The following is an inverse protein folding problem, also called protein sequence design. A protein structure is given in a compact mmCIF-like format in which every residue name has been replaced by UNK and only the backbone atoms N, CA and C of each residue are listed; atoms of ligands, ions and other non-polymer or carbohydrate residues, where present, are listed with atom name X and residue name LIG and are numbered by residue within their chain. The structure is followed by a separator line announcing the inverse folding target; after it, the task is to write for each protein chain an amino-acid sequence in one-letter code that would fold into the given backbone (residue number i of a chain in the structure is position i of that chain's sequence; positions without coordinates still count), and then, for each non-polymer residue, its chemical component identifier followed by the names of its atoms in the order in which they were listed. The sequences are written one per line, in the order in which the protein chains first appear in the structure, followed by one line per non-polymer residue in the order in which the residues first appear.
data_IF_828025861218
#
_entry.id   IF_828025861218
#
_cell.length_a   1.000
_cell.length_b   1.000
_cell.length_c   1.000
_cell.angle_alpha   90.00
_cell.angle_beta   90.00
_cell.angle_gamma   90.00
#
_symmetry.space_group_name_H-M   'P 1'
#
loop_
_entity.id
_entity.type
_entity.pdbx_description
1 polymer ?
#
# COMPACT_ATOMS: atom_id res chain seq x y z
N UNK A 1 -4.79 -20.78 -28.29
CA UNK A 1 -3.55 -20.34 -27.73
C UNK A 1 -3.28 -20.69 -26.61
N UNK A 2 -2.95 -22.15 -26.49
CA UNK A 2 -2.46 -22.99 -25.00
C UNK A 2 -1.16 -22.05 -24.62
N UNK A 3 -1.27 -21.14 -23.05
CA UNK A 3 0.38 -20.79 -22.42
C UNK A 3 0.25 -22.17 -21.62
N UNK A 4 1.65 -22.09 -22.49
CA UNK A 4 2.21 -23.14 -21.56
C UNK A 4 3.18 -22.72 -20.22
N UNK A 5 3.70 -23.78 -19.35
CA UNK A 5 4.25 -22.92 -17.88
C UNK A 5 5.56 -22.37 -18.20
N UNK A 6 6.31 -22.63 -19.24
CA UNK A 6 7.34 -21.84 -19.61
C UNK A 6 7.00 -20.43 -20.12
N UNK A 7 6.08 -20.38 -20.69
CA UNK A 7 5.76 -18.48 -21.57
C UNK A 7 5.07 -17.91 -19.85
N UNK A 8 4.85 -18.75 -18.82
CA UNK A 8 4.50 -17.74 -17.57
C UNK A 8 5.80 -17.50 -16.91
N UNK A 9 6.46 -18.66 -16.38
CA UNK A 9 7.75 -18.53 -16.07
C UNK A 9 9.02 -17.32 -16.90
N UNK A 10 8.55 -17.68 -18.13
CA UNK A 10 9.86 -16.13 -18.97
C UNK A 10 8.68 -14.78 -18.22
N UNK A 11 7.62 -14.69 -18.67
CA UNK A 11 7.21 -13.86 -18.34
C UNK A 11 7.37 -13.33 -16.81
N UNK A 12 7.46 -14.32 -15.98
CA UNK A 12 7.27 -13.59 -14.63
C UNK A 12 9.27 -13.25 -14.58
N UNK A 13 9.76 -14.01 -14.96
CA UNK A 13 11.61 -13.65 -14.68
C UNK A 13 11.78 -12.24 -15.61
N UNK A 14 10.81 -11.89 -16.42
CA UNK A 14 11.15 -10.85 -17.29
C UNK A 14 10.06 -9.69 -16.12
N UNK A 15 9.15 -9.44 -15.66
CA UNK A 15 8.77 -9.15 -14.56
C UNK A 15 9.83 -8.57 -13.53
N UNK A 16 10.42 -9.83 -12.98
CA UNK A 16 11.28 -9.67 -11.76
C UNK A 16 12.02 -8.80 -12.38
N UNK A 17 12.84 -9.15 -13.04
CA UNK A 17 14.03 -7.95 -13.40
C UNK A 17 13.67 -6.29 -14.00
N UNK A 18 12.64 -6.45 -14.24
CA UNK A 18 11.73 -4.80 -14.45
C UNK A 18 12.12 -4.28 -13.29
N UNK A 19 10.84 -4.87 -12.67
CA UNK A 19 10.81 -4.71 -11.29
C UNK A 19 12.00 -4.24 -10.43
N UNK A 20 13.58 -4.70 -10.66
CA UNK A 20 14.22 -4.75 -9.96
C UNK A 20 14.95 -3.54 -10.26
N UNK A 21 14.91 -3.41 -11.75
CA UNK A 21 15.74 -1.85 -12.12
C UNK A 21 14.82 -0.39 -12.15
N UNK A 22 13.55 -0.88 -12.16
CA UNK A 22 12.77 0.21 -11.50
C UNK A 22 13.02 0.41 -10.05
N UNK A 23 13.18 -0.46 -8.83
CA UNK A 23 13.24 -0.50 -7.86
C UNK A 23 15.22 0.38 -6.83
N UNK A 24 15.43 -0.02 -7.99
CA UNK A 24 17.21 0.11 -8.26
C UNK A 24 16.99 2.02 -8.76
N UNK A 25 16.64 2.18 -9.62
CA UNK A 25 16.21 3.33 -10.09
C UNK A 25 15.69 4.58 -8.91
N UNK A 26 15.09 4.29 -8.15
CA UNK A 26 13.96 4.57 -7.06
C UNK A 26 15.14 4.69 -5.65
N UNK A 27 15.61 4.01 -5.38
CA UNK A 27 16.55 3.66 -4.69
C UNK A 27 17.78 5.02 -4.84
N UNK A 28 18.23 5.20 -6.33
CA UNK A 28 19.07 6.50 -6.31
C UNK A 28 18.55 7.83 -5.96
N UNK A 29 17.45 7.89 -6.57
CA UNK A 29 16.26 9.50 -6.30
C UNK A 29 16.18 9.76 -5.05
N UNK A 30 16.23 8.06 -3.94
CA UNK A 30 15.92 8.64 -2.02
C UNK A 30 16.73 8.57 -1.79
N UNK A 31 18.11 8.14 -2.21
CA UNK A 31 19.17 8.40 -1.48
C UNK A 31 19.76 9.94 -1.54
N UNK A 32 19.24 10.54 -1.60
CA UNK A 32 18.85 12.30 -1.42
C UNK A 32 18.34 12.54 -0.28
N UNK A 33 17.30 11.69 -0.30
CA UNK A 33 15.88 12.02 0.52
C UNK A 33 16.36 11.60 1.91
N UNK A 34 15.94 11.53 3.29
CA UNK A 34 16.16 11.32 4.15
C UNK A 34 14.82 10.44 4.93
N UNK A 35 14.59 10.08 3.53
CA UNK A 35 13.02 8.87 3.84
C UNK A 35 13.70 6.98 3.60
N UNK A 36 13.61 6.33 4.55
CA UNK A 36 13.17 5.02 4.06
C UNK A 36 11.94 4.35 3.52
N UNK A 37 12.24 3.55 2.87
CA UNK A 37 12.03 2.60 1.94
C UNK A 37 10.67 2.23 2.68
N UNK A 38 10.43 1.99 3.92
CA UNK A 38 8.92 1.80 4.47
C UNK A 38 8.35 3.37 5.14
N UNK A 39 8.83 3.94 5.25
CA UNK A 39 8.26 5.65 5.28
C UNK A 39 7.83 5.76 4.05
N UNK A 40 8.80 5.54 2.76
CA UNK A 40 7.84 5.59 1.17
C UNK A 40 6.58 4.99 1.36
N UNK A 41 6.56 4.17 1.84
CA UNK A 41 5.53 3.32 1.83
C UNK A 41 4.41 3.44 2.28
N UNK A 42 4.41 4.40 3.15
CA UNK A 42 3.41 4.56 4.23
C UNK A 42 2.89 6.10 3.35
N UNK A 43 3.73 6.78 2.74
CA UNK A 43 3.52 8.26 2.14
C UNK A 43 2.67 7.96 1.03
N UNK A 44 3.13 6.66 -0.08
CA UNK A 44 2.45 6.23 -0.64
C UNK A 44 1.10 6.04 -0.43
N UNK A 45 0.85 5.16 0.59
CA UNK A 45 -0.59 4.36 0.72
C UNK A 45 -1.26 5.62 1.23
N UNK A 46 -0.81 6.48 1.95
CA UNK A 46 -1.63 7.76 1.95
C UNK A 46 -2.18 8.45 1.43
N UNK A 47 -1.03 8.85 0.34
CA UNK A 47 -1.54 9.70 -0.92
C UNK A 47 -2.72 8.97 -1.62
N UNK A 48 -2.73 7.45 -1.86
CA UNK A 48 -3.90 6.89 -2.72
C UNK A 48 -5.29 6.95 -1.87
N UNK A 49 -5.24 7.50 -0.72
CA UNK A 49 -6.79 7.41 0.04
C UNK A 49 -6.12 8.11 1.46
N UNK A 50 -6.98 9.54 1.90
CA UNK A 50 -7.15 10.11 2.62
C UNK A 50 -7.54 9.37 4.33
N UNK A 51 -7.99 8.14 4.53
CA UNK A 51 -8.91 7.62 4.70
C UNK A 51 -7.86 6.42 6.13
N UNK A 52 -6.30 6.52 5.63
CA UNK A 52 -5.95 5.98 6.51
C UNK A 52 -5.75 6.00 8.31
N UNK A 53 -5.61 5.45 9.17
CA UNK A 53 -5.71 4.94 10.56
C UNK A 53 -4.11 4.63 10.73
N UNK A 54 -3.75 4.37 12.05
CA UNK A 54 -2.59 4.05 12.37
C UNK A 54 -2.89 2.52 12.34
N UNK A 55 -3.88 2.11 12.95
CA UNK A 55 -4.50 0.62 13.02
C UNK A 55 -4.48 -0.01 11.56
N UNK A 56 -4.64 0.63 10.39
CA UNK A 56 -4.96 0.12 9.28
C UNK A 56 -3.97 0.36 8.64
N UNK A 57 -2.71 1.33 8.60
CA UNK A 57 -1.49 1.28 8.52
C UNK A 57 -0.41 0.13 9.07
N UNK A 58 -0.37 -0.03 10.08
CA UNK A 58 -0.36 -1.51 10.82
C UNK A 58 0.02 -2.78 10.16
N UNK A 59 -1.32 -2.75 9.62
CA UNK A 59 -2.30 -4.07 9.24
C UNK A 59 -1.78 -4.60 7.86
N UNK A 60 -1.92 -3.17 6.92
CA UNK A 60 -0.98 -3.06 6.32
C UNK A 60 0.60 -3.42 5.81
N UNK A 61 1.13 -2.69 6.65
CA UNK A 61 3.14 -2.92 6.85
C UNK A 61 3.12 -4.17 7.31
N UNK A 62 1.89 -5.37 7.88
CA UNK A 62 2.11 -5.67 9.23
C UNK A 62 3.34 -6.11 10.04
N UNK A 63 3.34 -4.94 10.62
CA UNK A 63 4.01 -4.46 11.94
C UNK A 63 3.03 -4.48 12.99
N UNK A 64 3.32 -3.92 14.13
CA UNK A 64 2.83 -3.71 15.73
C UNK A 64 2.51 -2.16 15.75
N UNK A 65 1.15 -2.16 16.24
CA UNK A 65 0.77 -0.38 16.27
C UNK A 65 2.19 0.13 16.55
N UNK A 66 2.91 0.05 18.13
CA UNK A 66 4.16 0.98 18.14
C UNK A 66 5.13 1.08 17.29
N UNK A 67 5.04 0.19 16.35
CA UNK A 67 6.26 0.40 15.32
C UNK A 67 5.83 1.17 14.27
N UNK A 68 4.41 1.42 14.02
CA UNK A 68 3.93 2.02 12.94
C UNK A 68 3.54 3.83 13.30
N UNK A 69 3.91 3.88 14.56
CA UNK A 69 3.47 4.53 15.32
C UNK A 69 4.99 5.51 15.49
N UNK A 70 5.60 4.72 15.63
CA UNK A 70 7.20 5.22 15.52
C UNK A 70 7.64 5.83 13.65
N UNK A 71 7.33 4.75 13.39
CA UNK A 71 7.15 5.51 11.61
C UNK A 71 6.55 6.89 11.19
N UNK A 72 5.52 6.87 11.75
CA UNK A 72 4.73 8.04 11.59
C UNK A 72 4.65 9.38 12.29
N UNK A 73 5.56 9.12 13.99
CA UNK A 73 6.06 10.15 14.44
C UNK A 73 7.43 10.79 13.77
N UNK A 74 8.00 9.76 12.72
CA UNK A 74 9.72 10.31 12.19
C UNK A 74 8.65 10.91 10.58
N UNK A 75 7.67 10.58 10.57
CA UNK A 75 7.37 11.20 9.03
C UNK A 75 6.70 13.08 9.27
N UNK A 76 6.13 13.01 10.43
CA UNK A 76 5.24 14.25 11.28
C UNK A 76 6.55 15.10 11.48
N UNK A 77 7.65 14.34 12.39
CA UNK A 77 8.88 15.34 12.45
C UNK A 77 9.71 15.93 11.06
N UNK A 78 9.42 14.97 10.18
CA UNK A 78 10.27 15.41 8.70
C UNK A 78 8.98 16.16 7.91
N UNK A 79 7.89 16.40 8.84
CA UNK A 79 6.69 17.24 8.04
C UNK A 79 5.95 16.93 6.63
N UNK A 80 6.09 15.10 6.60
CA UNK A 80 5.80 14.80 5.36
C UNK A 80 4.02 14.34 5.74
N UNK A 81 3.66 14.50 6.75
CA UNK A 81 2.53 13.47 6.84
C UNK A 81 2.19 14.38 8.21
N UNK A 82 0.71 15.24 8.54
CA UNK A 82 0.16 15.22 9.67
C UNK A 82 -1.40 14.42 9.71
N UNK A 83 -1.66 14.13 11.84
CA UNK A 83 -2.28 13.55 11.81
C UNK A 83 -3.84 14.40 12.04
N UNK A 84 -4.77 14.01 11.52
CA UNK A 84 -5.64 14.99 12.03
C UNK A 84 -6.99 14.16 13.02
N UNK A 85 -7.69 14.59 13.72
CA UNK A 85 -9.03 14.00 14.71
C UNK A 85 -10.46 13.89 12.73
N UNK A 86 -10.56 12.73 12.87
CA UNK A 86 -11.87 12.24 11.98
C UNK A 86 -13.00 13.02 12.59
N UNK A 87 -13.84 13.79 11.03
CA UNK A 87 -14.54 14.69 11.29
C UNK A 87 -15.66 13.88 12.06
N UNK A 88 -16.48 12.44 12.14
CA UNK A 88 -17.12 12.17 12.46
C UNK A 88 -17.16 11.25 13.82
N UNK A 89 -15.67 10.78 13.97
CA UNK A 89 -15.55 10.40 15.40
C UNK A 89 -14.18 10.88 15.56
N UNK A 90 -14.08 12.06 16.45
CA UNK A 90 -12.77 12.46 17.01
C UNK A 90 -11.74 11.61 17.73
N UNK A 91 -12.12 9.89 18.36
CA UNK A 91 -11.56 9.58 18.70
C UNK A 91 -10.49 8.83 17.69
N UNK A 92 -10.75 8.86 16.33
CA UNK A 92 -10.03 8.64 15.37
C UNK A 92 -9.20 9.13 14.63
N UNK A 93 -7.63 9.26 14.81
CA UNK A 93 -7.08 9.52 14.47
C UNK A 93 -6.35 9.10 12.39
N UNK A 94 -6.39 10.06 11.56
CA UNK A 94 -6.53 10.00 10.69
C UNK A 94 -4.93 10.42 10.26
N UNK A 95 -4.34 9.93 9.36
CA UNK A 95 -2.89 10.14 8.62
C UNK A 95 -3.26 10.20 6.98
N UNK A 96 -2.53 11.66 6.79
CA UNK A 96 -2.72 12.25 5.49
C UNK A 96 -1.37 13.03 5.30
N UNK A 97 -1.17 13.06 3.80
CA UNK A 97 -0.16 13.81 3.19
C UNK A 97 0.28 15.39 3.81
N UNK A 98 1.02 15.61 4.01
CA UNK A 98 1.16 17.05 4.40
C UNK A 98 1.99 17.68 2.46
N UNK A 99 1.47 19.36 2.23
CA UNK A 99 2.00 19.52 0.78
C UNK A 99 3.41 19.39 0.63
N UNK A 100 4.31 19.27 1.82
CA UNK A 100 6.16 18.86 1.69
C UNK A 100 5.54 17.50 0.99
N UNK A 101 4.56 16.34 2.25
CA UNK A 101 5.26 15.47 1.55
C UNK A 101 4.40 14.74 -0.04
N UNK A 102 3.62 15.62 -0.30
CA UNK A 102 2.65 15.55 -1.51
C UNK A 102 3.98 16.18 -2.29
N UNK A 103 4.55 16.97 -2.35
CA UNK A 103 5.44 17.62 -3.46
C UNK A 103 6.74 16.29 -3.67
N UNK A 104 7.22 16.53 -2.12
CA UNK A 104 8.62 14.87 -2.31
C UNK A 104 7.84 13.78 -2.99
N UNK A 105 6.67 13.19 -3.03
CA UNK A 105 6.17 11.94 -3.68
C UNK A 105 6.02 12.51 -5.07
N UNK A 106 5.80 13.64 -5.51
CA UNK A 106 5.69 14.44 -6.93
C UNK A 106 6.93 14.47 -7.69
N UNK A 107 8.10 14.92 -6.79
CA UNK A 107 9.25 14.79 -7.44
C UNK A 107 9.81 13.57 -7.75
N UNK A 108 9.59 12.63 -6.58
CA UNK A 108 10.29 11.43 -7.01
C UNK A 108 9.34 10.75 -8.17
N UNK A 109 8.34 11.00 -8.53
CA UNK A 109 8.02 10.12 -9.41
C UNK A 109 7.73 11.00 -10.66
N UNK A 110 8.16 12.78 -10.97
CA UNK A 110 8.32 13.02 -12.13
C UNK A 110 10.13 12.58 -12.51
N UNK A 111 11.13 12.41 -11.49
CA UNK A 111 12.42 12.34 -12.18
C UNK A 111 12.21 10.92 -13.01
N UNK A 112 11.36 9.86 -12.49
CA UNK A 112 11.40 8.63 -13.26
C UNK A 112 10.58 8.77 -14.22
N UNK A 113 9.30 10.19 -14.16
CA UNK A 113 8.16 9.64 -15.48
C UNK A 113 9.75 10.46 -16.67
N UNK A 114 10.06 11.51 -16.33
CA UNK A 114 10.71 11.98 -18.12
C UNK A 114 11.70 10.24 -18.92
N UNK A 115 11.94 9.92 -17.84
CA UNK A 115 13.38 8.39 -18.26
C UNK A 115 11.82 7.03 -18.75
N UNK A 116 10.66 7.45 -18.75
CA UNK A 116 9.26 6.11 -18.67
C UNK A 116 8.74 7.00 -19.99
N UNK A 117 8.55 8.07 -20.20
CA UNK A 117 7.88 8.77 -21.15
C UNK A 117 8.83 8.75 -22.14
N UNK A 118 10.26 8.85 -22.61
CA UNK A 118 11.11 8.87 -23.34
C UNK A 118 11.19 7.48 -24.15
N UNK A 119 11.31 6.17 -23.13
CA UNK A 119 11.08 4.93 -23.80
C UNK A 119 9.96 4.74 -24.08
N UNK A 120 8.62 5.12 -24.04
CA UNK A 120 7.44 4.80 -24.34
C UNK A 120 7.29 5.74 -25.98
N UNK A 121 7.97 6.69 -25.46
CA UNK A 121 7.88 7.73 -26.63
C UNK A 121 8.75 7.01 -28.28
N UNK A 122 9.40 6.31 -28.06
CA UNK A 122 10.02 6.05 -29.08
C UNK A 122 9.56 4.33 -29.77
N UNK A 123 8.87 3.98 -29.14
CA UNK A 123 7.99 2.87 -29.10
C UNK A 123 6.71 3.17 -30.38
N UNK A 124 6.54 1.90 -31.27
CA UNK A 124 5.65 1.85 -32.28
C UNK A 124 3.87 1.99 -31.66
N UNK A 125 3.58 2.82 -32.29
CA UNK A 125 1.75 3.07 -31.56
C UNK A 125 1.19 1.71 -31.31
N UNK A 126 1.45 0.39 -32.07
CA UNK A 126 0.92 -0.82 -31.99
C UNK A 126 1.44 -1.61 -30.81
N UNK A 127 2.89 -1.55 -30.40
CA UNK A 127 3.29 -1.63 -28.99
C UNK A 127 2.67 -1.14 -27.88
N UNK A 128 2.60 0.50 -27.80
CA UNK A 128 1.91 1.20 -26.80
C UNK A 128 0.60 0.56 -26.79
N UNK A 129 -0.65 0.66 -27.13
CA UNK A 129 -1.55 -0.12 -27.09
C UNK A 129 -1.76 -1.68 -26.29
N UNK A 130 -1.08 -2.72 -27.09
CA UNK A 130 -0.33 -3.48 -26.30
C UNK A 130 0.09 -3.47 -25.01
N UNK A 131 0.77 -2.67 -24.66
CA UNK A 131 1.54 -2.14 -23.18
C UNK A 131 0.00 -1.66 -22.55
N UNK A 132 -0.31 -0.81 -23.09
CA UNK A 132 -1.72 0.04 -22.01
C UNK A 132 -2.99 -0.90 -21.71
N UNK A 133 -3.00 -1.92 -22.31
CA UNK A 133 -4.24 -3.22 -22.95
C UNK A 133 -2.80 -3.79 -21.36
N UNK A 134 -2.33 -4.34 -21.11
CA UNK A 134 -1.55 -5.38 -20.71
C UNK A 134 -1.69 -4.55 -19.18
N UNK A 135 -1.10 -3.46 -19.02
CA UNK A 135 -0.80 -2.67 -17.60
C UNK A 135 -2.60 -3.02 -17.04
N UNK A 136 -3.03 -2.53 -17.88
CA UNK A 136 -4.61 -2.23 -17.52
C UNK A 136 -5.15 -3.31 -16.96
N UNK A 137 -5.21 -4.41 -17.78
CA UNK A 137 -5.78 -5.82 -16.80
C UNK A 137 -5.17 -6.26 -15.70
N UNK A 138 -3.36 -5.82 -15.72
CA UNK A 138 -2.71 -6.15 -14.50
C UNK A 138 -3.03 -5.61 -13.62
N UNK A 139 -3.32 -4.24 -13.42
CA UNK A 139 -4.05 -3.16 -12.57
C UNK A 139 -5.29 -3.94 -12.07
N UNK A 140 -6.16 -4.54 -13.08
CA UNK A 140 -7.34 -4.63 -12.84
C UNK A 140 -7.76 -5.60 -11.98
N UNK A 141 -6.55 -7.62 -12.28
CA UNK A 141 -6.51 -8.25 -11.46
C UNK A 141 -5.95 -8.14 -10.14
N UNK A 142 -4.97 -6.65 -9.81
CA UNK A 142 -4.11 -6.54 -8.37
C UNK A 142 -5.33 -5.79 -7.71
N UNK A 143 -6.45 -5.24 -8.20
CA UNK A 143 -7.48 -4.48 -7.52
C UNK A 143 -8.36 -5.62 -7.32
N UNK A 144 -8.60 -6.58 -7.50
CA UNK A 144 -9.63 -7.97 -7.55
C UNK A 144 -9.02 -8.56 -5.85
N UNK A 145 -7.14 -8.69 -6.45
CA UNK A 145 -6.77 -9.44 -5.15
C UNK A 145 -6.56 -8.74 -4.17
N UNK A 146 -6.77 -7.71 -3.67
CA UNK A 146 -6.17 -6.75 -2.83
C UNK A 146 -8.36 -7.44 -2.38
N UNK A 147 -9.40 -6.72 -3.00
CA UNK A 147 -10.65 -6.68 -2.51
C UNK A 147 -10.60 -8.14 -1.54
N UNK A 148 -10.00 -8.92 -2.39
CA UNK A 148 -10.31 -10.72 -1.54
C UNK A 148 -9.81 -10.42 -0.46
N UNK A 149 -8.58 -10.47 -0.22
CA UNK A 149 -7.55 -10.16 0.98
C UNK A 149 -8.02 -8.97 1.66
N UNK A 150 -8.51 -7.99 1.70
CA UNK A 150 -9.60 -7.75 2.39
C UNK A 150 -10.42 -7.95 3.01
N UNK A 151 -11.72 -8.65 2.53
CA UNK A 151 -12.45 -9.63 2.83
C UNK A 151 -11.93 -10.71 3.46
N UNK A 152 -11.34 -11.29 3.13
CA UNK A 152 -10.66 -12.36 4.18
C UNK A 152 -10.21 -12.13 5.47
N UNK A 153 -9.21 -11.13 5.40
CA UNK A 153 -8.79 -10.49 7.05
C UNK A 153 -10.50 -10.13 7.71
N UNK A 154 -11.26 -9.40 7.51
CA UNK A 154 -12.58 -8.99 7.81
C UNK A 154 -13.01 -10.70 8.48
N UNK A 155 -13.73 -11.37 7.74
CA UNK A 155 -14.13 -12.64 7.70
C UNK A 155 -13.20 -13.00 9.26
N UNK A 156 -11.81 -13.58 8.83
CA UNK A 156 -11.27 -13.90 10.16
C UNK A 156 -11.04 -13.31 11.65
N UNK A 157 -11.07 -11.85 11.27
CA UNK A 157 -11.67 -11.14 12.61
C UNK A 157 -13.31 -11.15 13.21
N UNK A 158 -13.59 -11.12 12.54
CA UNK A 158 -15.14 -11.53 13.02
C UNK A 158 -15.39 -13.34 13.77
N UNK A 159 -14.46 -14.41 13.30
CA UNK A 159 -14.37 -15.46 13.31
C UNK A 159 -13.85 -15.36 15.18
N UNK A 160 -12.87 -14.68 15.20
CA UNK A 160 -11.74 -14.88 16.14
C UNK A 160 -12.77 -13.69 17.36
N UNK A 161 -13.74 -13.21 16.97
CA UNK A 161 -14.21 -11.95 18.12
C UNK A 161 -15.74 -12.83 18.77
N UNK A 162 -16.06 -13.97 17.31
CA UNK A 162 -17.41 -14.74 17.79
C UNK A 162 -16.77 -15.54 18.62
N UNK A 163 -15.32 -16.53 18.75
CA UNK A 163 -14.78 -17.96 19.75
C UNK A 163 -14.78 -16.71 21.48
N UNK A 164 -14.15 -15.51 21.37
CA UNK A 164 -14.41 -14.95 22.61
C UNK A 164 -15.70 -14.45 23.29
N UNK A 165 -16.84 -15.57 22.74
CA UNK A 165 -18.31 -14.72 23.19
C UNK A 165 -18.59 -16.48 23.55
N UNK A 166 -18.14 -17.56 23.65
CA UNK A 166 -18.61 -18.41 24.70
C UNK A 166 -18.54 -18.12 26.34
N UNK A 167 -19.88 -17.63 26.53
CA UNK A 167 -20.07 -17.40 28.30
C UNK A 167 -19.59 -18.56 28.65
N UNK A 168 -18.07 -18.65 29.41
CA UNK A 168 -17.53 -19.60 30.54
C UNK A 168 -19.19 -20.23 31.21
N UNK A 169 -19.44 -21.54 31.75
CA UNK A 169 -19.62 -21.78 32.20
C UNK A 169 -19.94 -21.34 34.10
N UNK A 170 -18.87 -21.24 34.29
CA UNK A 170 -18.60 -20.39 35.62
C UNK A 170 -18.76 -18.66 36.03
N UNK A 171 -20.05 -18.19 35.27
CA UNK A 171 -20.48 -16.61 35.56
C UNK A 171 -21.19 -17.19 36.79
N UNK A 172 -20.69 -16.07 37.97
CA UNK A 172 -21.76 -16.72 38.58
C UNK A 172 -23.36 -15.67 38.93
N UNK A 173 -23.38 -14.70 37.49
CA UNK A 173 -24.42 -13.99 37.86
C UNK A 173 -25.61 -14.57 36.56
N UNK A 174 -25.46 -15.97 36.16
CA UNK A 174 -26.53 -16.28 35.39
C UNK A 174 -27.38 -16.76 35.62
N UNK A 175 -27.80 -16.93 37.30
CA UNK A 175 -28.46 -17.60 38.23
C UNK A 175 -29.47 -16.48 38.82
N UNK A 176 -30.13 -15.38 37.87
CA UNK A 176 -30.81 -14.37 38.57
C UNK A 176 -31.72 -13.68 37.36
N UNK A 177 -32.39 -14.75 36.56
CA UNK A 177 -33.90 -14.49 36.80
C UNK A 177 -34.67 -15.75 36.20
#
# INVERSE_FOLDING_TARGET
MTIHNNDINNIHAQLKDLVTELFILCQESLAEIDITITQLKVMCLVYGNNNHTVTSIANYLKVSKPTTTRILDRLVQKDMIQRLPDSKDRRVIRCILSEEGIDLLTNVWNEHSEITIQILSDLPSKELIFIENSISSIKEFLHKLHSRKSIQTIESSIENDEEFREPSSSDPWALAN
#
